data_IF_479130301140
#
_entry.id   IF_479130301140
#
_cell.length_a   1.000
_cell.length_b   1.000
_cell.length_c   1.000
_cell.angle_alpha   90.00
_cell.angle_beta   90.00
_cell.angle_gamma   90.00
#
_symmetry.space_group_name_H-M   'P 1'
#
loop_
_entity.id
_entity.type
_entity.pdbx_description
1 polymer ?
#
# COMPACT_ATOMS: atom_id res chain seq x y z
N UNK A 1 -17.53 14.71 4.34
CA UNK A 1 -15.99 13.21 4.97
C UNK A 1 -15.18 14.05 3.86
N UNK A 2 -14.93 14.86 2.61
CA UNK A 2 -13.71 14.94 2.47
C UNK A 2 -13.19 16.32 3.18
N UNK A 3 -14.06 17.21 3.60
CA UNK A 3 -13.56 18.30 4.45
C UNK A 3 -12.51 17.54 5.81
N UNK A 4 -13.52 16.56 6.24
CA UNK A 4 -12.81 16.23 7.73
C UNK A 4 -11.89 15.28 7.31
N UNK A 5 -11.09 14.43 6.34
CA UNK A 5 -9.88 14.11 5.83
C UNK A 5 -8.74 15.10 5.34
N UNK A 6 -9.46 16.46 4.50
CA UNK A 6 -8.63 17.20 4.60
C UNK A 6 -7.94 18.51 6.33
N UNK A 7 -8.94 18.52 6.55
CA UNK A 7 -8.77 18.84 7.96
C UNK A 7 -7.77 18.32 8.95
N UNK A 8 -8.24 16.44 8.69
CA UNK A 8 -6.85 15.70 9.33
C UNK A 8 -5.93 15.59 9.04
N UNK A 9 -5.59 15.42 7.42
CA UNK A 9 -4.56 15.71 6.75
C UNK A 9 -3.92 17.10 7.36
N UNK A 10 -4.21 18.17 7.75
CA UNK A 10 -3.72 19.54 7.93
C UNK A 10 -3.00 19.47 9.34
N UNK A 11 -3.48 18.78 10.00
CA UNK A 11 -3.19 18.55 11.21
C UNK A 11 -2.01 17.36 11.39
N UNK A 12 -2.24 16.57 10.39
CA UNK A 12 -0.86 15.86 10.56
C UNK A 12 0.60 16.39 9.85
N UNK A 13 0.06 17.66 8.68
CA UNK A 13 1.08 17.92 8.05
C UNK A 13 2.01 18.72 9.12
N UNK A 14 0.82 19.30 10.19
CA UNK A 14 1.79 20.59 11.19
C UNK A 14 2.44 19.62 12.27
N UNK A 15 1.74 18.80 12.46
CA UNK A 15 2.97 17.46 12.95
C UNK A 15 4.36 16.96 12.46
N UNK A 16 4.16 17.12 11.61
CA UNK A 16 5.38 16.40 10.43
C UNK A 16 6.02 17.90 9.50
N UNK A 17 5.76 18.85 9.54
CA UNK A 17 6.65 20.00 8.98
C UNK A 17 7.01 20.65 10.40
N UNK A 18 8.24 20.44 10.75
CA UNK A 18 8.82 20.93 12.02
C UNK A 18 9.65 22.56 11.56
N UNK A 19 8.57 23.03 10.58
CA UNK A 19 9.19 25.06 10.80
C UNK A 19 10.37 25.16 10.14
N UNK A 20 10.87 24.26 8.88
CA UNK A 20 12.30 24.44 8.81
C UNK A 20 12.00 25.36 6.87
N UNK A 21 11.34 26.57 6.94
CA UNK A 21 11.08 27.50 6.68
C UNK A 21 12.40 27.72 5.74
N UNK A 22 12.25 27.65 3.71
CA UNK A 22 13.39 28.20 3.00
C UNK A 22 12.85 29.40 2.70
N UNK A 23 13.75 30.22 3.20
CA UNK A 23 13.53 32.01 2.76
C UNK A 23 13.89 32.32 1.03
N UNK A 24 14.27 30.82 0.57
CA UNK A 24 14.08 30.91 -1.35
C UNK A 24 12.94 30.46 -1.62
N UNK A 25 12.42 30.30 -1.16
CA UNK A 25 10.73 29.52 -2.00
C UNK A 25 9.61 30.14 -1.18
N UNK A 26 9.61 30.50 -2.87
CA UNK A 26 7.66 31.18 -2.73
C UNK A 26 6.86 30.13 -2.14
N UNK A 27 7.05 28.72 -1.67
CA UNK A 27 5.57 28.20 -1.48
C UNK A 27 6.75 26.62 -0.32
N UNK A 28 6.56 27.05 0.75
CA UNK A 28 6.95 26.30 1.61
C UNK A 28 5.85 24.86 1.32
N UNK A 29 7.04 23.55 1.63
CA UNK A 29 6.73 21.93 1.38
C UNK A 29 5.14 21.76 1.96
N UNK A 30 4.79 22.15 2.87
CA UNK A 30 3.48 21.77 3.37
C UNK A 30 2.80 22.05 2.61
N UNK A 31 2.86 23.24 2.06
CA UNK A 31 1.47 23.94 1.07
C UNK A 31 1.68 23.34 -0.08
N UNK A 32 2.64 22.71 -0.61
CA UNK A 32 2.57 21.62 -1.95
C UNK A 32 2.25 20.93 -1.70
N UNK A 33 2.05 19.76 -0.21
CA UNK A 33 1.13 18.54 0.36
C UNK A 33 -0.07 18.56 0.12
N UNK A 34 -0.11 20.04 0.94
CA UNK A 34 -1.98 20.11 1.09
C UNK A 34 -2.32 20.47 -0.07
N UNK A 35 -1.86 20.77 -1.04
CA UNK A 35 -2.67 21.15 -2.49
C UNK A 35 -2.19 19.73 -3.27
N UNK A 36 -1.46 18.76 -2.88
CA UNK A 36 -1.78 17.61 -3.67
C UNK A 36 -2.30 16.67 -2.98
N UNK A 37 -2.52 16.59 -1.51
CA UNK A 37 -3.84 15.77 -0.85
C UNK A 37 -5.58 16.11 -1.21
N UNK A 38 -5.21 17.47 -1.57
CA UNK A 38 -6.85 17.94 -1.84
C UNK A 38 -6.98 17.54 -3.00
N UNK A 39 -6.06 17.43 -4.09
CA UNK A 39 -6.51 16.90 -5.42
C UNK A 39 -6.89 15.07 -5.56
N UNK A 40 -6.03 14.84 -4.73
CA UNK A 40 -6.11 13.30 -4.51
C UNK A 40 -7.21 12.49 -3.65
N UNK A 41 -7.75 13.36 -2.71
CA UNK A 41 -8.98 13.47 -2.45
C UNK A 41 -10.11 13.37 -3.01
N UNK A 42 -9.85 13.92 -3.88
CA UNK A 42 -11.22 14.71 -5.12
C UNK A 42 -11.00 14.04 -6.33
N UNK A 43 -10.42 13.09 -6.48
CA UNK A 43 -9.72 11.70 -7.23
C UNK A 43 -9.60 13.09 -8.61
N UNK A 44 -9.00 14.32 -8.58
CA UNK A 44 -8.48 15.04 -9.56
C UNK A 44 -7.17 15.35 -9.76
N UNK A 45 -6.61 15.56 -11.39
CA UNK A 45 -5.73 15.80 -11.21
C UNK A 45 -4.90 17.30 -10.54
N UNK A 46 -3.90 17.46 -10.14
CA UNK A 46 -2.99 18.72 -9.49
C UNK A 46 -3.51 19.96 -9.95
N UNK A 47 -3.57 19.84 -11.36
CA UNK A 47 -3.75 21.13 -12.06
C UNK A 47 -5.04 21.60 -11.88
N UNK A 48 -6.25 21.04 -11.34
CA UNK A 48 -7.53 21.15 -11.05
C UNK A 48 -7.14 21.77 -9.39
N UNK A 49 -6.54 20.92 -8.42
CA UNK A 49 -6.10 21.57 -7.45
C UNK A 49 -5.51 22.94 -7.47
N UNK A 50 -4.81 23.11 -8.65
CA UNK A 50 -3.74 24.77 -8.47
C UNK A 50 -5.18 25.67 -8.94
N UNK A 51 -6.37 25.50 -9.00
CA UNK A 51 -7.48 26.56 -9.73
C UNK A 51 -8.34 26.73 -8.29
N UNK A 52 -8.52 28.58 -7.90
CA UNK A 52 -8.98 28.70 -6.97
C UNK A 52 -10.65 28.50 -6.39
N UNK A 53 -11.32 28.06 -7.59
CA UNK A 53 -13.05 27.87 -8.25
C UNK A 53 -13.02 26.12 -7.32
N UNK A 54 -12.20 25.51 -6.72
CA UNK A 54 -12.31 24.26 -6.40
C UNK A 54 -12.19 24.18 -5.41
N UNK A 55 -11.96 25.44 -4.35
CA UNK A 55 -11.45 25.46 -2.96
C UNK A 55 -12.61 26.14 -2.30
N UNK A 56 -12.83 25.86 -1.13
CA UNK A 56 -13.39 26.50 -0.20
C UNK A 56 -12.77 28.14 0.12
N UNK A 57 -13.59 29.22 0.25
CA UNK A 57 -13.14 30.72 0.32
C UNK A 57 -11.73 30.61 1.80
N UNK A 58 -12.34 30.03 2.58
CA UNK A 58 -10.80 29.94 3.85
C UNK A 58 -9.82 29.08 3.68
N UNK A 59 -9.51 28.10 2.21
CA UNK A 59 -8.41 27.69 1.90
C UNK A 59 -8.01 27.73 0.76
N UNK A 60 -8.57 28.67 0.29
CA UNK A 60 -7.91 29.21 -1.47
C UNK A 60 -6.83 30.57 -1.24
N UNK A 61 -6.36 30.61 -0.24
CA UNK A 61 -5.16 31.72 -0.52
C UNK A 61 -3.82 30.77 -0.68
N UNK A 62 -2.84 31.76 -1.40
CA UNK A 62 -1.69 31.07 -1.84
C UNK A 62 -1.13 30.07 -2.66
N UNK A 63 -2.21 29.50 -3.25
CA UNK A 63 -2.45 28.30 -4.57
C UNK A 63 -1.05 28.55 -5.35
N UNK A 64 -0.39 27.16 -5.68
CA UNK A 64 0.95 27.32 -7.06
C UNK A 64 0.35 27.27 -7.88
N UNK A 65 1.23 27.48 -8.74
CA UNK A 65 1.10 27.30 -10.15
C UNK A 65 1.03 25.83 -10.62
N UNK A 66 0.46 25.16 -11.56
CA UNK A 66 0.91 22.97 -12.43
C UNK A 66 2.19 23.31 -12.13
N UNK A 67 2.86 24.02 -13.18
CA UNK A 67 4.49 24.59 -13.25
C UNK A 67 5.22 23.78 -12.22
N UNK A 68 4.81 24.82 -10.91
CA UNK A 68 5.61 24.56 -9.35
C UNK A 68 5.00 23.94 -8.62
N UNK A 69 3.92 22.48 -8.67
CA UNK A 69 3.30 21.52 -8.17
C UNK A 69 4.54 20.55 -9.13
N UNK A 70 4.41 20.51 -10.19
CA UNK A 70 4.69 19.78 -11.31
C UNK A 70 6.22 19.50 -10.84
N UNK A 71 6.94 20.66 -10.88
CA UNK A 71 8.59 20.86 -10.56
C UNK A 71 8.38 20.10 -9.00
N UNK A 72 7.90 20.67 -8.16
CA UNK A 72 7.99 20.76 -6.35
C UNK A 72 7.86 18.99 -5.93
N UNK A 73 6.72 18.43 -6.42
CA UNK A 73 6.04 17.26 -6.30
C UNK A 73 7.70 15.91 -6.36
N UNK A 74 8.46 16.78 -7.50
CA UNK A 74 9.93 16.71 -7.63
C UNK A 74 10.70 15.81 -6.99
N UNK A 75 10.92 17.15 -5.74
CA UNK A 75 12.16 17.76 -5.10
C UNK A 75 11.92 16.45 -3.64
N UNK A 76 13.15 16.32 -3.32
CA UNK A 76 13.69 14.94 -2.41
C UNK A 76 13.03 15.60 -0.92
N UNK A 77 12.63 16.96 -0.71
CA UNK A 77 12.25 17.37 0.64
C UNK A 77 9.91 17.50 0.41
N UNK A 78 9.60 17.47 -0.09
CA UNK A 78 8.30 17.39 -0.92
C UNK A 78 8.06 15.43 -0.56
N UNK A 79 8.92 14.81 -1.11
CA UNK A 79 8.54 13.35 -0.83
C UNK A 79 9.34 12.90 0.48
N UNK A 80 9.80 13.43 1.36
CA UNK A 80 10.37 12.90 2.75
C UNK A 80 8.99 13.61 3.21
N UNK A 81 8.40 14.87 3.05
CA UNK A 81 7.36 15.31 4.18
C UNK A 81 6.38 14.22 3.68
N UNK A 82 6.04 13.74 2.35
CA UNK A 82 4.66 12.80 1.65
C UNK A 82 5.17 11.29 3.11
N UNK A 83 6.15 11.02 2.80
CA UNK A 83 6.90 10.02 3.46
C UNK A 83 6.51 10.08 5.13
N UNK A 84 7.24 11.31 5.51
CA UNK A 84 6.37 11.34 6.99
C UNK A 84 4.96 11.69 7.84
N UNK A 85 4.65 11.96 6.33
CA UNK A 85 2.69 12.04 6.84
C UNK A 85 2.11 10.60 6.84
N UNK A 86 2.91 10.08 5.63
CA UNK A 86 2.66 8.39 5.36
C UNK A 86 3.19 7.39 6.77
N UNK A 87 4.16 7.08 7.30
CA UNK A 87 4.56 7.23 8.49
C UNK A 87 3.94 7.12 9.79
N UNK A 88 3.51 8.39 9.57
CA UNK A 88 2.37 9.30 10.68
C UNK A 88 1.03 8.52 11.25
N UNK A 89 0.56 8.44 9.83
CA UNK A 89 -0.56 8.03 10.16
C UNK A 89 -0.94 6.22 9.87
N UNK A 90 0.09 5.61 9.03
CA UNK A 90 0.04 4.01 8.95
C UNK A 90 0.76 3.53 10.14
N UNK A 91 1.21 4.22 10.87
CA UNK A 91 2.44 3.88 12.33
C UNK A 91 1.02 2.42 13.00
N UNK A 92 1.70 1.86 13.13
CA UNK A 92 0.67 0.46 14.04
C UNK A 92 0.23 1.17 15.25
N UNK A 93 -0.51 1.29 15.75
CA UNK A 93 -1.16 1.80 17.39
C UNK A 93 -0.93 -0.04 18.09
N UNK A 94 -0.85 -1.01 17.42
CA UNK A 94 -1.35 -2.42 17.96
C UNK A 94 -0.45 -3.34 16.84
N UNK A 95 0.65 -3.40 16.61
CA UNK A 95 1.44 -4.71 15.78
C UNK A 95 0.87 -5.90 15.51
N UNK A 96 -0.32 -6.50 16.52
CA UNK A 96 -0.53 -7.46 16.53
C UNK A 96 0.41 -8.95 16.43
N UNK A 97 -0.21 -9.92 16.12
CA UNK A 97 0.78 -11.30 15.48
C UNK A 97 0.37 -12.01 14.42
N UNK A 98 -0.63 -11.36 13.23
CA UNK A 98 -1.20 -12.20 12.09
C UNK A 98 -1.25 -10.97 11.32
N UNK A 99 -0.71 -11.33 10.27
CA UNK A 99 -0.30 -10.80 9.16
C UNK A 99 -1.01 -10.92 8.00
N UNK A 100 -1.17 -10.61 6.54
CA UNK A 100 -1.69 -11.02 5.53
C UNK A 100 -0.85 -10.44 4.19
N UNK A 101 0.03 -11.23 3.32
CA UNK A 101 0.70 -10.70 2.23
C UNK A 101 -0.52 -10.78 0.79
N UNK A 102 -0.92 -9.85 0.18
CA UNK A 102 -1.09 -10.04 -1.47
C UNK A 102 -0.46 -9.03 -2.15
N UNK A 103 -1.12 -9.40 -3.40
CA UNK A 103 -1.00 -8.17 -4.70
C UNK A 103 -2.37 -7.93 -5.17
N UNK A 104 -2.74 -6.39 -4.98
CA UNK A 104 -3.79 -5.85 -6.07
C UNK A 104 -3.16 -5.28 -7.25
N UNK A 105 -3.80 -5.54 -8.26
CA UNK A 105 -3.63 -5.01 -9.85
C UNK A 105 -4.41 -3.59 -9.79
N UNK A 106 -3.64 -2.68 -10.17
CA UNK A 106 -3.82 -1.40 -10.60
C UNK A 106 -3.68 -1.46 -12.04
N UNK A 107 -4.90 -1.74 -12.58
CA UNK A 107 -4.91 -1.06 -14.38
C UNK A 107 -4.83 -0.20 -14.46
N UNK A 108 -4.04 0.44 -15.71
CA UNK A 108 -4.03 1.51 -16.52
C UNK A 108 -4.77 0.83 -17.96
N UNK A 109 -5.15 2.36 -19.06
CA UNK A 109 -6.12 1.96 -20.15
C UNK A 109 -4.62 1.06 -20.65
N UNK A 110 -5.14 0.18 -21.78
CA UNK A 110 -4.65 -0.66 -22.97
C UNK A 110 -3.74 0.50 -23.82
N UNK A 111 -4.46 1.50 -24.29
CA UNK A 111 -3.80 2.33 -24.80
C UNK A 111 -2.51 3.48 -24.32
N UNK A 112 -2.35 2.87 -23.01
CA UNK A 112 -1.60 3.62 -22.28
C UNK A 112 -0.10 3.48 -22.58
N UNK A 113 0.63 4.66 -23.04
CA UNK A 113 2.30 4.77 -23.65
C UNK A 113 3.40 4.24 -22.14
N UNK A 114 2.76 4.37 -21.08
CA UNK A 114 3.66 3.97 -20.21
C UNK A 114 4.54 2.62 -20.56
N UNK A 115 5.79 3.22 -20.44
CA UNK A 115 6.93 2.44 -20.65
C UNK A 115 7.40 1.33 -19.36
N UNK A 116 7.01 1.72 -18.68
CA UNK A 116 7.02 1.57 -17.01
C UNK A 116 5.95 0.63 -16.57
N UNK A 117 4.98 0.32 -17.38
CA UNK A 117 3.80 -0.40 -16.78
C UNK A 117 3.98 -1.90 -17.41
N UNK A 118 3.53 -2.93 -16.67
CA UNK A 118 4.08 -4.10 -17.35
C UNK A 118 2.92 -5.00 -17.59
N UNK A 119 2.16 -5.87 -18.18
CA UNK A 119 1.46 -6.86 -18.42
C UNK A 119 1.14 -8.28 -17.18
N UNK A 120 -0.40 -8.15 -17.11
CA UNK A 120 -0.43 -9.04 -15.74
C UNK A 120 -1.81 -9.66 -15.85
N UNK A 121 -1.78 -10.82 -14.63
CA UNK A 121 -3.30 -10.80 -14.95
C UNK A 121 -3.84 -9.87 -13.76
N UNK A 122 -5.35 -9.57 -14.16
CA UNK A 122 -6.56 -8.77 -13.45
C UNK A 122 -7.74 -9.80 -13.29
N UNK A 123 -9.01 -8.74 -12.76
CA UNK A 123 -10.02 -9.22 -13.07
C UNK A 123 -10.69 -9.16 -14.58
N UNK A 124 -11.05 -10.43 -15.32
CA UNK A 124 -11.18 -10.22 -16.38
C UNK A 124 -10.05 -10.51 -17.64
N UNK A 125 -9.42 -10.97 -17.26
CA UNK A 125 -7.77 -11.85 -17.84
C UNK A 125 -6.62 -10.73 -17.84
N UNK A 126 -5.67 -10.67 -19.19
CA UNK A 126 -4.25 -10.26 -19.22
C UNK A 126 -5.09 -8.35 -19.48
N UNK A 127 -3.88 -7.62 -18.14
CA UNK A 127 -4.13 -6.30 -18.30
C UNK A 127 -2.84 -5.35 -18.07
N UNK A 128 -2.83 -4.27 -18.84
CA UNK A 128 -1.46 -3.29 -18.65
C UNK A 128 -1.66 -2.34 -17.50
N UNK A 129 -0.43 -2.73 -16.42
CA UNK A 129 -0.42 -1.63 -15.74
C UNK A 129 0.36 -1.66 -14.07
N UNK A 130 -0.06 -1.52 -13.15
CA UNK A 130 0.79 -1.82 -11.62
C UNK A 130 0.34 -2.90 -10.62
N UNK A 131 1.33 -3.44 -9.77
CA UNK A 131 0.74 -4.11 -8.47
C UNK A 131 0.74 -3.56 -7.16
N UNK A 132 -0.12 -3.51 -6.70
CA UNK A 132 0.46 -2.81 -5.27
C UNK A 132 0.09 -3.79 -4.41
N UNK A 133 1.57 -4.69 -4.23
CA UNK A 133 1.88 -5.59 -3.18
C UNK A 133 1.70 -5.13 -1.28
N UNK A 134 0.95 -5.34 -0.80
CA UNK A 134 1.16 -5.20 0.65
C UNK A 134 1.38 -5.96 1.98
N UNK A 135 1.70 -5.76 3.04
CA UNK A 135 1.67 -6.37 3.89
C UNK A 135 0.19 -5.91 4.94
N UNK A 136 -0.66 -6.81 5.24
CA UNK A 136 -1.81 -5.89 6.05
C UNK A 136 -1.72 -6.88 7.47
N UNK A 137 -2.09 -5.97 8.48
CA UNK A 137 -2.37 -6.97 10.14
C UNK A 137 -3.50 -6.62 10.16
N UNK A 138 -4.22 -6.77 11.20
CA UNK A 138 -5.62 -6.63 11.69
C UNK A 138 -6.20 -4.99 11.43
N UNK A 139 -7.62 -5.33 11.10
CA UNK A 139 -8.06 -3.54 11.03
C UNK A 139 -7.90 -3.34 9.89
N UNK A 140 -7.00 -3.90 8.69
CA UNK A 140 -6.25 -2.97 8.11
C UNK A 140 -5.24 -2.14 8.09
N UNK A 141 -4.14 -2.49 8.94
CA UNK A 141 -2.96 -1.99 9.60
C UNK A 141 -2.36 -2.22 8.67
N UNK A 142 -1.63 -0.87 7.92
CA UNK A 142 -0.70 -1.60 6.64
C UNK A 142 0.84 -1.75 7.19
N UNK A 143 1.54 -2.53 7.27
CA UNK A 143 2.99 -2.87 7.98
C UNK A 143 3.81 -2.29 6.87
N UNK A 144 3.33 -2.77 5.42
CA UNK A 144 4.96 -2.59 4.79
C UNK A 144 3.87 -2.66 2.94
N UNK A 145 4.23 -1.93 2.04
CA UNK A 145 3.82 -2.12 0.71
C UNK A 145 4.69 -1.43 -0.26
N UNK A 146 4.72 -2.21 -1.49
CA UNK A 146 5.36 -1.63 -2.86
C UNK A 146 4.62 -1.72 -3.91
N UNK A 147 4.81 -0.97 -4.95
CA UNK A 147 4.55 -1.17 -6.01
C UNK A 147 5.70 -1.96 -7.51
N UNK A 148 4.79 -2.44 -7.88
CA UNK A 148 5.45 -2.82 -8.95
C UNK A 148 4.88 -2.99 -10.52
N UNK A 149 5.71 -3.04 -11.53
CA UNK A 149 5.02 -3.67 -12.97
C UNK A 149 4.29 -5.15 -12.71
N UNK A 150 3.12 -5.25 -13.36
CA UNK A 150 2.04 -6.13 -13.41
C UNK A 150 3.00 -7.42 -13.80
N UNK A 151 4.08 -7.80 -14.54
CA UNK A 151 4.97 -8.45 -15.10
C UNK A 151 5.72 -9.30 -13.88
N UNK A 152 5.79 -8.49 -12.83
CA UNK A 152 7.09 -8.79 -11.78
C UNK A 152 6.24 -9.85 -10.51
N UNK A 153 7.01 -11.23 -10.53
CA UNK A 153 6.62 -12.17 -9.70
C UNK A 153 6.53 -11.75 -8.42
N UNK A 154 5.39 -12.11 -7.99
CA UNK A 154 4.85 -11.48 -6.51
C UNK A 154 5.82 -12.13 -5.37
N UNK A 155 6.51 -13.24 -5.83
CA UNK A 155 7.70 -14.03 -4.42
C UNK A 155 8.52 -12.75 -4.51
N UNK A 156 8.67 -12.60 -5.40
CA UNK A 156 10.24 -11.68 -5.51
C UNK A 156 9.72 -10.04 -4.41
N UNK A 157 8.77 -9.81 -5.21
CA UNK A 157 7.86 -8.40 -3.95
C UNK A 157 7.61 -9.14 -2.91
N UNK A 158 6.61 -10.25 -2.22
CA UNK A 158 6.74 -10.36 -0.67
C UNK A 158 8.71 -10.96 -0.37
N UNK A 159 9.57 -10.98 -0.71
CA UNK A 159 10.58 -11.49 -0.46
C UNK A 159 11.28 -9.88 0.10
N UNK A 160 11.56 -8.86 -0.46
CA UNK A 160 11.57 -7.61 -0.47
C UNK A 160 11.03 -7.20 0.82
N UNK A 161 9.20 -7.15 1.07
CA UNK A 161 8.69 -6.54 1.57
C UNK A 161 8.70 -7.28 3.32
N UNK A 162 9.24 -8.56 3.45
CA UNK A 162 9.21 -9.65 4.49
C UNK A 162 10.56 -9.78 5.17
N UNK A 163 11.52 -8.60 4.24
CA UNK A 163 12.91 -8.20 4.37
C UNK A 163 12.79 -7.18 5.25
N UNK A 164 12.36 -6.23 5.04
CA UNK A 164 11.68 -5.08 5.77
C UNK A 164 10.69 -4.48 6.62
N UNK A 165 9.49 -5.34 6.61
CA UNK A 165 8.52 -4.94 7.08
C UNK A 165 8.84 -5.35 8.65
N UNK A 166 8.18 -4.54 9.82
CA UNK A 166 8.49 -4.28 11.06
C UNK A 166 7.38 -5.17 11.65
N UNK A 167 7.29 -6.85 11.64
CA UNK A 167 6.05 -7.32 11.66
C UNK A 167 6.83 -8.43 12.42
N UNK A 168 5.93 -9.76 13.07
CA UNK A 168 6.54 -10.64 14.22
C UNK A 168 5.08 -11.39 14.02
N UNK A 169 5.41 -12.37 14.35
CA UNK A 169 4.23 -13.47 14.02
C UNK A 169 4.06 -14.71 12.85
N UNK A 170 2.74 -14.98 12.77
CA UNK A 170 2.25 -15.50 11.56
C UNK A 170 2.31 -14.39 10.33
N UNK A 171 2.62 -14.45 9.10
CA UNK A 171 1.98 -14.04 7.61
C UNK A 171 1.42 -15.06 6.84
N UNK A 172 0.55 -14.48 6.33
CA UNK A 172 -0.90 -15.72 6.07
C UNK A 172 -0.77 -15.12 4.30
N UNK A 173 -0.91 -16.03 3.41
CA UNK A 173 -0.80 -16.02 1.98
C UNK A 173 -1.25 -16.89 1.04
N UNK A 174 -1.61 -17.05 -0.24
CA UNK A 174 -2.31 -18.17 -1.08
C UNK A 174 -1.15 -18.59 -1.47
N UNK A 175 -1.22 -19.71 -1.93
CA UNK A 175 -0.23 -20.96 -2.27
C UNK A 175 0.82 -20.55 -3.49
N UNK A 176 0.29 -19.33 -3.93
CA UNK A 176 1.24 -18.92 -4.97
C UNK A 176 2.59 -18.57 -4.22
N UNK A 177 2.30 -18.36 -3.10
CA UNK A 177 3.52 -17.42 -2.40
C UNK A 177 4.33 -18.93 -1.52
N UNK A 178 3.87 -20.22 -1.22
CA UNK A 178 4.55 -21.27 -1.05
C UNK A 178 6.24 -21.95 -1.72
N UNK A 179 6.81 -20.97 -1.13
CA UNK A 179 8.28 -21.26 -1.81
C UNK A 179 8.92 -21.20 -0.38
N UNK A 180 10.69 -22.36 -0.72
CA UNK A 180 11.39 -22.32 -0.11
C UNK A 180 12.13 -20.87 0.05
N UNK A 181 12.17 -20.30 -0.92
CA UNK A 181 12.84 -18.71 -0.68
C UNK A 181 11.88 -17.64 0.08
N UNK A 182 11.03 -17.90 0.69
CA UNK A 182 9.73 -17.09 0.71
C UNK A 182 9.91 -17.62 2.57
N UNK A 183 9.76 -18.83 2.75
CA UNK A 183 9.88 -19.67 4.35
C UNK A 183 11.31 -19.43 4.76
N UNK A 184 12.37 -19.66 3.90
CA UNK A 184 14.04 -18.96 4.33
C UNK A 184 13.74 -18.03 4.85
N UNK A 185 13.74 -16.59 4.37
CA UNK A 185 13.07 -15.25 4.41
C UNK A 185 12.50 -15.02 6.17
N UNK A 186 11.84 -16.06 6.02
CA UNK A 186 11.12 -15.47 7.65
C UNK A 186 11.86 -16.52 8.47
N UNK A 187 12.43 -17.74 8.28
CA UNK A 187 13.56 -18.51 9.14
C UNK A 187 14.58 -17.27 9.37
N UNK A 188 15.11 -16.81 8.63
CA UNK A 188 16.27 -16.06 8.87
C UNK A 188 15.69 -14.56 9.70
N UNK A 189 14.35 -14.50 10.10
CA UNK A 189 14.46 -13.12 11.22
C UNK A 189 13.53 -13.68 12.33
N UNK A 190 13.50 -15.13 12.36
CA UNK A 190 13.24 -15.95 13.27
C UNK A 190 12.19 -15.60 14.77
N UNK A 191 11.45 -14.16 14.54
CA UNK A 191 10.29 -14.26 14.70
C UNK A 191 9.38 -14.37 14.03
N UNK A 192 9.23 -14.65 12.65
CA UNK A 192 7.87 -14.88 11.43
C UNK A 192 7.95 -16.38 11.22
N UNK A 193 6.85 -16.92 10.84
CA UNK A 193 6.22 -17.81 9.93
C UNK A 193 5.66 -17.92 8.97
N UNK A 194 6.06 -17.67 7.68
CA UNK A 194 5.25 -17.76 6.59
C UNK A 194 3.93 -18.80 6.70
N UNK A 195 2.85 -18.54 6.48
CA UNK A 195 1.50 -19.59 6.24
C UNK A 195 1.06 -19.96 5.32
N UNK A 196 0.83 -20.60 4.33
CA UNK A 196 0.29 -20.97 3.10
C UNK A 196 -0.17 -22.43 2.84
N UNK A 197 -1.37 -22.00 1.82
CA UNK A 197 -1.58 -23.35 1.67
C UNK A 197 -0.52 -24.20 0.94
N UNK A 198 -0.49 -25.44 0.41
CA UNK A 198 0.75 -25.67 -0.56
C UNK A 198 0.34 -25.88 -1.69
N UNK A 199 1.03 -24.97 -2.69
CA UNK A 199 1.01 -24.99 -3.96
C UNK A 199 0.86 -26.15 -4.66
N UNK A 200 1.39 -27.49 -4.68
CA UNK A 200 1.54 -28.20 -5.48
C UNK A 200 0.53 -29.65 -4.30
N UNK A 201 0.06 -30.79 -4.51
CA UNK A 201 -0.57 -31.94 -4.00
C UNK A 201 0.46 -32.65 -3.30
N UNK A 202 -0.10 -33.66 -2.44
CA UNK A 202 0.47 -34.68 -1.56
C UNK A 202 1.77 -35.13 -2.70
N UNK A 203 2.67 -35.38 -2.63
CA UNK A 203 3.82 -35.95 -3.70
C UNK A 203 4.45 -35.01 -4.47
N UNK A 204 3.90 -33.94 -4.84
CA UNK A 204 4.41 -32.71 -5.65
C UNK A 204 5.32 -31.72 -5.65
N UNK A 205 6.74 -31.76 -5.54
CA UNK A 205 7.32 -30.67 -5.40
C UNK A 205 7.94 -30.79 -4.21
N UNK A 206 8.00 -31.67 -3.86
CA UNK A 206 8.79 -32.24 -2.11
C UNK A 206 9.37 -33.11 -2.61
N UNK A 207 9.81 -34.12 -3.32
CA UNK A 207 10.27 -35.51 -3.51
C UNK A 207 11.99 -35.60 -4.14
N UNK A 208 11.94 -33.84 -4.65
CA UNK A 208 13.45 -33.96 -5.37
C UNK A 208 14.55 -32.80 -4.96
N UNK A 209 13.78 -31.82 -4.11
CA UNK A 209 14.72 -30.79 -3.90
C UNK A 209 15.01 -30.45 -1.75
N UNK A 210 15.83 -30.32 -1.62
CA UNK A 210 15.89 -30.00 -0.34
C UNK A 210 14.95 -29.04 0.00
N UNK A 211 13.78 -29.36 1.46
CA UNK A 211 13.13 -28.10 1.95
C UNK A 211 13.92 -27.51 3.17
N UNK A 212 13.53 -26.33 3.22
CA UNK A 212 13.47 -25.25 4.05
C UNK A 212 13.10 -25.63 5.20
N UNK A 213 13.34 -25.86 6.60
CA UNK A 213 12.77 -26.12 7.67
C UNK A 213 11.41 -25.03 7.77
N UNK A 214 11.41 -24.11 7.71
CA UNK A 214 10.08 -23.33 7.42
C UNK A 214 8.99 -23.70 6.76
N UNK A 215 9.36 -24.06 5.78
CA UNK A 215 8.63 -24.55 4.57
C UNK A 215 8.35 -26.05 5.51
N UNK A 216 9.10 -27.14 5.79
CA UNK A 216 8.70 -28.29 6.54
C UNK A 216 7.56 -27.93 8.09
N UNK A 217 7.78 -26.71 8.46
CA UNK A 217 7.15 -26.29 9.88
C UNK A 217 6.00 -25.79 8.83
N UNK A 218 5.96 -25.39 8.05
CA UNK A 218 4.36 -25.20 7.79
C UNK A 218 3.71 -26.10 7.26
N UNK A 219 4.10 -26.90 6.01
CA UNK A 219 3.46 -28.22 6.01
C UNK A 219 2.75 -28.88 7.12
N UNK A 220 3.49 -29.22 7.63
CA UNK A 220 3.49 -29.71 9.15
C UNK A 220 2.38 -28.70 10.01
N UNK A 221 1.90 -27.76 9.68
CA UNK A 221 1.13 -26.98 10.77
C UNK A 221 -0.14 -26.90 9.43
N UNK A 222 -0.45 -27.21 8.46
CA UNK A 222 -1.38 -27.03 7.62
C UNK A 222 -2.04 -27.98 7.35
N UNK A 223 -0.88 -29.36 7.31
CA UNK A 223 -1.47 -30.80 6.68
C UNK A 223 -1.52 -32.10 7.85
N UNK A 224 -0.56 -31.49 9.25
CA UNK A 224 -0.58 -32.30 10.67
C UNK A 224 -1.85 -32.49 11.16
N UNK A 225 -1.87 -33.41 12.08
CA UNK A 225 -2.91 -34.04 13.27
C UNK A 225 -3.62 -32.55 13.68
N UNK A 226 -3.20 -31.42 13.93
CA UNK A 226 -3.94 -30.45 14.29
C UNK A 226 -4.20 -29.33 13.33
N UNK A 227 -5.15 -29.12 12.15
CA UNK A 227 -5.09 -28.19 11.49
C UNK A 227 -5.72 -26.84 11.83
N UNK A 228 -6.51 -27.35 12.88
CA UNK A 228 -7.42 -25.87 13.13
C UNK A 228 -7.08 -24.46 13.43
N UNK A 229 -5.83 -24.55 13.88
CA UNK A 229 -5.34 -23.38 14.11
C UNK A 229 -4.65 -22.53 12.78
N UNK A 230 -4.06 -23.46 11.77
CA UNK A 230 -3.58 -22.96 10.30
C UNK A 230 -5.03 -22.72 9.24
N UNK A 231 -6.34 -23.50 9.55
CA UNK A 231 -7.41 -23.50 8.96
C UNK A 231 -8.00 -22.08 9.20
N UNK A 232 -8.31 -22.27 10.64
CA UNK A 232 -8.40 -20.35 11.23
C UNK A 232 -7.27 -18.83 10.54
N UNK A 233 -6.66 -19.19 10.40
CA UNK A 233 -5.42 -18.62 10.12
C UNK A 233 -5.72 -18.14 8.19
N UNK A 234 -6.04 -19.32 7.82
CA UNK A 234 -6.27 -19.51 6.39
C UNK A 234 -7.23 -18.88 6.20
N UNK A 235 -8.56 -19.14 6.79
CA UNK A 235 -9.67 -18.37 6.74
C UNK A 235 -9.96 -16.89 6.93
N UNK A 236 -9.27 -16.36 7.94
CA UNK A 236 -8.81 -15.00 7.82
C UNK A 236 -8.35 -14.62 6.56
N UNK A 237 -7.61 -15.16 5.78
CA UNK A 237 -6.97 -14.60 4.68
C UNK A 237 -7.76 -13.66 3.67
N UNK A 238 -9.25 -14.01 3.80
CA UNK A 238 -10.34 -13.35 3.07
C UNK A 238 -10.42 -11.83 3.41
N UNK A 239 -9.89 -11.52 4.79
CA UNK A 239 -9.96 -10.36 4.94
C UNK A 239 -8.99 -9.69 4.59
N UNK A 240 -8.09 -9.45 3.88
CA UNK A 240 -7.09 -8.77 2.99
C UNK A 240 -7.83 -8.70 1.79
N UNK A 241 -8.55 -9.52 0.97
CA UNK A 241 -9.46 -9.02 -0.07
C UNK A 241 -10.61 -8.27 0.27
N UNK A 242 -10.86 -8.15 1.55
CA UNK A 242 -11.77 -7.15 2.07
C UNK A 242 -11.38 -5.76 2.39
N UNK A 243 -9.84 -6.14 2.70
CA UNK A 243 -9.12 -4.66 2.89
C UNK A 243 -8.89 -4.14 1.42
N UNK A 244 -8.53 -4.36 0.54
CA UNK A 244 -8.17 -4.09 -0.57
C UNK A 244 -10.00 -3.51 -1.27
N UNK A 245 -10.60 -4.66 -0.74
CA UNK A 245 -12.07 -3.70 -1.34
C UNK A 245 -12.00 -2.66 -0.76
N UNK A 246 -12.31 -2.28 0.37
CA UNK A 246 -12.00 -0.61 1.02
C UNK A 246 -11.57 0.23 0.51
N UNK A 247 -10.13 -0.16 -0.09
CA UNK A 247 -9.36 0.41 -1.17
C UNK A 247 -9.44 0.83 -2.15
N UNK A 248 -10.69 -0.14 -2.66
CA UNK A 248 -11.34 0.22 -3.94
C UNK A 248 -12.49 0.72 -3.82
N UNK A 249 -13.33 0.53 -3.15
CA UNK A 249 -15.10 0.96 -3.15
C UNK A 249 -15.18 2.28 -2.06
N UNK A 250 -14.26 3.36 -1.04
CA UNK A 250 -14.34 4.21 -0.41
C UNK A 250 -14.16 5.57 -1.30
N UNK A 251 -15.00 5.71 -1.83
CA UNK A 251 -14.89 7.36 -2.39
C UNK A 251 -13.34 7.46 -3.12
N UNK A 252 -13.06 7.25 -4.33
CA UNK A 252 -12.16 7.74 -5.13
C UNK A 252 -10.82 6.51 -4.62
N UNK A 253 -11.37 5.43 -4.06
CA UNK A 253 -10.05 4.14 -3.91
C UNK A 253 -9.03 4.00 -5.28
N UNK A 254 -8.39 2.59 -4.82
CA UNK A 254 -7.32 2.62 -5.63
C UNK A 254 -8.28 0.83 -6.77
N UNK A 255 -9.57 1.89 -7.74
CA UNK A 255 -9.43 0.86 -8.70
C UNK A 255 -9.49 0.72 -9.93
N UNK A 256 -8.97 1.60 -10.22
CA UNK A 256 -8.02 2.10 -11.23
C UNK A 256 -7.20 2.94 -11.31
N UNK A 257 -6.37 3.44 -12.20
CA UNK A 257 -5.35 4.24 -12.00
C UNK A 257 -5.92 5.51 -12.88
N UNK A 258 -6.24 6.44 -12.45
CA UNK A 258 -6.31 7.96 -13.48
C UNK A 258 -5.73 7.56 -14.63
N UNK A 259 -6.32 8.76 -15.67
CA UNK A 259 -5.37 8.86 -17.05
C UNK A 259 -4.36 9.69 -16.74
N UNK A 260 -4.26 10.72 -15.75
CA UNK A 260 -3.29 11.21 -15.42
C UNK A 260 -2.27 10.72 -14.43
N UNK A 261 -2.51 9.71 -13.79
CA UNK A 261 -1.48 9.09 -12.77
C UNK A 261 -0.63 7.69 -13.64
N UNK A 262 0.58 8.19 -14.35
CA UNK A 262 1.19 7.72 -15.20
C UNK A 262 2.54 7.72 -14.99
N UNK A 263 3.73 6.76 -15.05
CA UNK A 263 4.90 6.62 -14.77
C UNK A 263 4.86 6.02 -13.61
N UNK A 264 5.96 5.10 -13.33
CA UNK A 264 6.23 4.77 -12.11
C UNK A 264 5.89 5.77 -10.55
N UNK A 265 6.50 6.83 -10.46
CA UNK A 265 6.96 7.89 -9.78
C UNK A 265 5.93 8.43 -8.89
N UNK A 266 4.51 8.95 -10.75
CA UNK A 266 3.07 9.15 -10.13
C UNK A 266 2.10 8.34 -9.51
N UNK A 267 2.77 6.81 -9.99
CA UNK A 267 1.47 5.93 -9.38
C UNK A 267 2.08 5.36 -8.36
N UNK A 268 3.38 6.03 -7.85
CA UNK A 268 4.10 5.33 -5.95
C UNK A 268 3.46 6.69 -5.14
N UNK A 269 3.39 7.67 -5.59
CA UNK A 269 3.03 8.92 -5.00
C UNK A 269 1.49 8.93 -4.80
N UNK A 270 0.73 8.71 -6.30
CA UNK A 270 -0.55 8.37 -5.90
C UNK A 270 -1.29 7.49 -5.00
N UNK A 271 -0.36 5.97 -5.12
CA UNK A 271 -0.93 5.06 -4.04
C UNK A 271 -0.12 5.44 -2.52
N UNK A 272 0.65 6.01 -2.80
CA UNK A 272 1.21 6.24 -1.13
C UNK A 272 -0.17 7.14 -0.34
N UNK A 273 0.12 8.25 -1.55
CA UNK A 273 -1.31 9.47 -0.11
C UNK A 273 -2.68 8.53 -0.16
N UNK A 274 -3.52 7.68 -1.58
CA UNK A 274 -4.53 6.65 -1.17
C UNK A 274 -4.51 5.88 0.03
N UNK A 275 -3.48 5.07 0.11
CA UNK A 275 -3.18 4.15 1.33
C UNK A 275 -2.89 4.90 2.79
N UNK A 276 -2.33 6.19 2.85
CA UNK A 276 -2.35 7.11 3.99
C UNK A 276 -3.75 7.71 3.93
N UNK A 277 -4.65 8.20 3.28
CA UNK A 277 -5.96 8.85 3.04
C UNK A 277 -7.14 7.97 3.57
N UNK A 278 -6.85 6.28 3.37
CA UNK A 278 -7.55 5.47 3.74
C UNK A 278 -7.65 4.73 5.27
N UNK A 279 -6.53 4.67 5.53
CA UNK A 279 -5.85 4.67 7.15
C UNK A 279 -5.88 5.79 7.48
N UNK A 280 -6.00 6.97 7.15
CA UNK A 280 -6.82 8.26 8.35
C UNK A 280 -8.23 8.16 8.52
N UNK A 281 -8.86 7.69 7.29
CA UNK A 281 -10.08 7.56 7.18
C UNK A 281 -10.81 6.66 8.18
N UNK A 282 -10.09 5.01 8.39
CA UNK A 282 -10.65 4.55 9.61
C UNK A 282 -10.18 4.89 10.74
N UNK A 283 -9.34 5.67 11.05
CA UNK A 283 -8.54 6.26 12.46
C UNK A 283 -10.40 6.65 12.83
N UNK A 284 -10.76 7.73 12.32
CA UNK A 284 -11.14 8.82 12.38
C UNK A 284 -13.45 8.18 12.23
N UNK A 285 -13.17 7.02 11.60
CA UNK A 285 -14.46 6.50 11.55
C UNK A 285 -14.44 5.88 13.15
N UNK A 286 -13.26 5.39 13.47
CA UNK A 286 -12.99 4.89 14.73
C UNK A 286 -13.43 5.69 16.04
N UNK A 287 -12.87 6.51 16.26
CA UNK A 287 -13.51 7.83 16.51
C UNK A 287 -14.60 8.03 16.74
N UNK A 288 -15.34 7.88 15.75
CA UNK A 288 -17.04 8.20 16.15
C UNK A 288 -17.69 7.33 16.56
N UNK A 289 -17.03 6.08 16.71
CA UNK A 289 -17.57 4.99 17.10
C UNK A 289 -17.76 4.84 18.92
N UNK A 290 -16.64 5.32 19.97
CA UNK A 290 -16.49 5.77 21.19
C UNK A 290 -16.67 6.95 21.77
#
# INVERSE_FOLDING_TARGET
>A
MEHQLYRAILLVLKECDKGRRRADQDYQDDVIVRVWYWAVIHDRPVSWACRREHWPIWWRAGLPSDSTMSRRLRSASVQQLLHQVERRVTAPTDPGLFWKIDGKPLVISGCSKDRQAGYGRAAGGQAKGYKLHAVVGPRGTLASWRIAPMNKDERVMAERLLKTAAIQGYVVADGNYDSNRLHAVCDRRGNLQLVTPRRYGPGRGTGHRRQTPGRLRNIALVEGPCPRFAEGLLHDRDEIERNFGQLTNWGGGLNGLPAWVRTYRRVHRWVQSKLTLTALRRQLSNQHLR
#
